data_IF_466664947823
#
_entry.id   IF_466664947823
#
_cell.length_a   1.000
_cell.length_b   1.000
_cell.length_c   1.000
_cell.angle_alpha   90.00
_cell.angle_beta   90.00
_cell.angle_gamma   90.00
#
_symmetry.space_group_name_H-M   'P 1'
#
loop_
_entity.id
_entity.type
_entity.pdbx_description
1 polymer ?
#
# COMPACT_ATOMS: atom_id res chain seq x y z
N UNK A 1 -2.67 24.30 -2.85
CA UNK A 1 -3.51 25.05 -1.95
C UNK A 1 -3.65 26.49 -1.97
N UNK A 2 -2.25 27.48 -1.90
CA UNK A 2 -2.47 28.65 -1.68
C UNK A 2 -3.12 29.63 -2.54
N UNK A 3 -3.34 29.54 -3.73
CA UNK A 3 -4.46 29.54 -4.88
C UNK A 3 -5.69 29.96 -4.26
N UNK A 4 -6.21 28.80 -3.58
CA UNK A 4 -7.39 28.35 -3.52
C UNK A 4 -7.72 29.37 -2.14
N UNK A 5 -7.04 29.06 -1.24
CA UNK A 5 -6.89 29.90 0.02
C UNK A 5 -6.85 31.60 -0.32
N UNK A 6 -6.59 31.61 -1.22
CA UNK A 6 -6.49 33.50 -1.34
C UNK A 6 -7.75 33.95 -2.09
N UNK A 7 -8.29 32.60 -3.03
CA UNK A 7 -9.75 33.08 -3.79
C UNK A 7 -10.76 32.85 -2.72
N UNK A 8 -10.96 31.91 -1.83
CA UNK A 8 -11.94 31.61 -1.13
C UNK A 8 -11.35 31.59 0.37
N UNK A 9 -10.81 32.32 0.77
CA UNK A 9 -10.65 32.67 2.37
C UNK A 9 -11.78 32.29 3.14
N UNK A 10 -12.76 32.06 2.91
CA UNK A 10 -13.71 31.62 3.98
C UNK A 10 -14.05 29.86 3.78
N UNK A 11 -13.32 29.33 3.14
CA UNK A 11 -13.48 28.09 3.30
C UNK A 11 -11.95 27.31 4.30
N UNK A 12 -11.30 28.37 4.96
CA UNK A 12 -9.97 28.01 5.77
C UNK A 12 -10.50 28.79 6.97
N UNK A 13 -11.33 29.74 7.44
CA UNK A 13 -11.78 30.53 8.39
C UNK A 13 -12.31 29.81 9.72
N UNK A 14 -12.92 28.33 9.44
CA UNK A 14 -13.37 27.64 10.23
C UNK A 14 -12.30 26.25 10.47
N UNK A 15 -11.16 26.16 9.82
CA UNK A 15 -10.32 25.34 9.91
C UNK A 15 -9.32 25.52 11.30
N UNK A 16 -9.53 24.50 12.26
CA UNK A 16 -8.52 24.61 13.47
C UNK A 16 -7.51 23.86 13.36
N UNK A 17 -6.54 23.98 13.44
CA UNK A 17 -5.30 23.04 13.20
C UNK A 17 -4.96 22.96 14.25
N UNK A 18 -5.26 21.86 15.48
CA UNK A 18 -4.54 21.08 16.90
C UNK A 18 -2.90 20.13 16.20
N UNK A 19 -2.08 20.18 17.11
CA UNK A 19 -0.81 19.56 16.77
C UNK A 19 -1.29 17.78 17.35
N UNK A 20 -1.04 17.11 17.06
CA UNK A 20 -1.56 15.74 17.92
C UNK A 20 0.54 14.82 17.72
N UNK A 21 0.46 14.65 19.33
CA UNK A 21 1.75 13.93 19.43
C UNK A 21 1.72 12.40 18.66
N UNK A 22 2.71 12.37 17.85
CA UNK A 22 2.81 10.54 17.47
C UNK A 22 2.82 9.50 18.91
N UNK A 23 1.76 8.66 18.51
CA UNK A 23 1.92 7.39 19.28
C UNK A 23 3.16 7.05 19.76
N UNK A 24 3.54 6.67 21.17
CA UNK A 24 4.83 5.70 21.61
C UNK A 24 5.10 4.17 20.87
N UNK A 25 6.25 4.28 20.41
CA UNK A 25 6.73 2.90 19.62
C UNK A 25 6.50 1.96 19.68
N UNK A 26 6.39 0.72 19.91
CA UNK A 26 6.31 -0.58 20.58
C UNK A 26 7.24 -1.62 20.13
N UNK A 27 8.40 -2.22 21.50
CA UNK A 27 9.31 -3.04 20.57
C UNK A 27 8.77 -4.51 20.40
N UNK A 28 9.47 -4.73 19.28
CA UNK A 28 9.01 -6.27 18.91
C UNK A 28 9.93 -7.34 19.11
N UNK A 29 9.68 -8.48 19.32
CA UNK A 29 10.49 -9.50 18.73
C UNK A 29 9.46 -10.45 18.64
N UNK A 30 9.89 -12.24 18.15
CA UNK A 30 9.40 -13.33 18.53
C UNK A 30 9.62 -14.15 19.54
N UNK A 31 9.84 -13.43 20.49
CA UNK A 31 10.07 -13.81 21.72
C UNK A 31 11.42 -15.02 21.88
N UNK A 32 10.86 -16.09 23.08
CA UNK A 32 12.03 -17.42 23.15
C UNK A 32 11.15 -19.05 22.31
N UNK A 33 10.52 -18.39 21.08
CA UNK A 33 10.24 -19.83 20.81
C UNK A 33 11.36 -19.71 19.80
N UNK A 34 11.42 -21.14 19.55
CA UNK A 34 12.53 -21.93 18.31
C UNK A 34 12.97 -21.81 16.91
N UNK A 35 11.37 -22.16 17.16
CA UNK A 35 11.02 -22.45 15.39
C UNK A 35 9.82 -21.73 15.21
N UNK A 36 9.78 -20.01 15.05
CA UNK A 36 8.94 -19.31 15.06
C UNK A 36 8.42 -19.75 13.14
N UNK A 37 9.32 -19.76 12.13
CA UNK A 37 8.70 -19.79 10.55
C UNK A 37 7.99 -21.16 10.89
N UNK A 38 8.97 -21.76 10.75
CA UNK A 38 8.40 -23.71 11.13
C UNK A 38 6.64 -23.64 11.72
N UNK A 39 6.35 -22.87 12.73
CA UNK A 39 5.23 -23.14 13.28
C UNK A 39 4.47 -22.24 12.06
N UNK A 40 4.72 -20.89 11.78
CA UNK A 40 3.61 -20.49 10.72
C UNK A 40 3.97 -20.93 9.39
N UNK A 41 4.37 -21.22 8.63
CA UNK A 41 4.61 -22.54 7.52
C UNK A 41 3.47 -23.74 7.84
N UNK A 42 3.70 -24.20 8.82
CA UNK A 42 2.99 -25.53 9.46
C UNK A 42 1.44 -24.90 9.25
N UNK A 43 1.31 -23.97 10.18
CA UNK A 43 -0.47 -23.22 10.09
C UNK A 43 -0.66 -22.55 8.53
N UNK A 44 0.23 -22.22 7.44
CA UNK A 44 -0.27 -21.39 7.00
C UNK A 44 -0.55 -21.79 5.45
N UNK A 45 0.56 -22.86 5.08
CA UNK A 45 0.43 -23.64 3.81
C UNK A 45 -0.21 -25.02 4.27
N UNK A 46 -0.70 -25.47 2.93
CA UNK A 46 -0.94 -26.94 2.90
C UNK A 46 0.56 -28.09 2.83
N UNK A 47 1.28 -27.32 1.84
CA UNK A 47 2.26 -27.94 1.32
C UNK A 47 3.59 -28.69 2.93
N UNK A 48 4.47 -29.62 2.14
CA UNK A 48 5.20 -29.69 2.97
C UNK A 48 6.52 -28.79 4.31
N UNK A 49 6.07 -28.63 5.40
CA UNK A 49 6.71 -27.01 5.98
C UNK A 49 8.22 -27.39 5.73
N UNK A 50 9.00 -28.54 5.62
CA UNK A 50 10.38 -28.71 5.43
C UNK A 50 11.01 -28.20 4.20
N UNK A 51 10.41 -28.69 3.66
CA UNK A 51 10.83 -28.68 2.09
C UNK A 51 10.62 -26.77 2.08
N UNK A 52 9.58 -26.62 2.23
CA UNK A 52 9.10 -24.99 1.90
C UNK A 52 10.15 -24.33 2.61
N UNK A 53 10.55 -24.29 3.31
CA UNK A 53 11.45 -24.07 4.42
C UNK A 53 12.75 -23.82 3.83
N UNK A 54 13.11 -24.98 3.76
CA UNK A 54 14.31 -25.36 2.80
C UNK A 54 14.43 -24.46 1.70
N UNK A 55 13.59 -24.64 0.77
CA UNK A 55 13.49 -23.48 -0.41
C UNK A 55 12.90 -21.85 -0.01
N UNK A 56 13.17 -21.37 1.06
CA UNK A 56 12.82 -20.26 1.73
C UNK A 56 14.33 -19.80 2.28
N UNK A 57 15.15 -20.94 2.45
CA UNK A 57 16.47 -21.14 2.78
C UNK A 57 17.38 -20.61 1.61
N UNK A 58 17.37 -21.33 0.57
CA UNK A 58 17.95 -20.84 -0.92
C UNK A 58 17.69 -19.71 -1.46
N UNK A 59 16.35 -19.31 -1.43
CA UNK A 59 16.01 -17.64 -2.15
C UNK A 59 16.48 -16.84 -0.91
N UNK A 60 16.83 -17.32 0.35
CA UNK A 60 17.32 -15.84 0.99
C UNK A 60 18.72 -15.87 1.61
N UNK A 61 19.54 -16.99 0.62
CA UNK A 61 20.82 -17.26 0.42
C UNK A 61 21.44 -17.24 2.18
N UNK A 62 20.84 -18.40 2.84
CA UNK A 62 20.80 -18.88 4.40
C UNK A 62 20.69 -20.48 4.52
N UNK A 63 21.52 -21.06 5.49
CA UNK A 63 21.47 -21.78 5.76
C UNK A 63 20.46 -22.26 7.19
N UNK A 64 20.67 -20.73 8.07
CA UNK A 64 19.76 -21.06 9.01
C UNK A 64 18.45 -20.16 8.53
N UNK A 65 17.51 -19.93 7.69
CA UNK A 65 16.36 -19.87 7.89
C UNK A 65 15.57 -19.03 8.99
N UNK A 66 15.66 -19.78 10.50
CA UNK A 66 14.75 -19.23 11.47
C UNK A 66 15.50 -18.26 12.12
N UNK A 67 17.00 -18.22 12.28
CA UNK A 67 17.20 -17.16 12.88
C UNK A 67 17.59 -15.88 11.69
N UNK A 68 17.28 -16.12 10.56
CA UNK A 68 17.15 -14.93 9.49
C UNK A 68 15.30 -14.18 9.88
N UNK A 69 15.08 -15.03 10.24
CA UNK A 69 13.55 -14.25 10.13
C UNK A 69 13.69 -13.70 11.96
N UNK A 70 14.14 -14.54 12.91
CA UNK A 70 14.44 -13.29 14.18
C UNK A 70 15.14 -12.55 14.33
N UNK A 71 16.13 -12.57 13.29
CA UNK A 71 17.06 -11.44 13.34
C UNK A 71 15.83 -9.86 12.52
N UNK A 72 15.54 -10.24 11.66
CA UNK A 72 14.33 -9.87 10.65
C UNK A 72 13.03 -9.11 11.74
N UNK A 73 12.62 -9.91 12.71
CA UNK A 73 11.61 -9.85 13.72
C UNK A 73 12.11 -9.18 14.72
N UNK A 74 13.23 -8.48 15.01
CA UNK A 74 13.38 -7.16 15.64
C UNK A 74 13.82 -6.50 15.13
N UNK A 75 12.60 -5.56 15.71
CA UNK A 75 12.43 -4.19 15.01
C UNK A 75 11.17 -3.14 16.30
N UNK A 76 11.40 -1.86 15.74
CA UNK A 76 10.84 -0.65 16.54
C UNK A 76 9.48 -0.50 15.54
N UNK A 77 8.33 -1.05 16.03
CA UNK A 77 7.26 -0.72 15.28
C UNK A 77 6.88 0.47 15.57
N UNK A 78 5.34 1.12 14.82
CA UNK A 78 5.61 2.48 14.72
C UNK A 78 4.09 2.70 13.68
N UNK A 79 3.46 3.32 14.38
CA UNK A 79 2.09 4.14 13.87
C UNK A 79 2.11 5.16 12.68
N UNK A 80 1.44 4.70 11.73
CA UNK A 80 1.37 5.39 10.53
C UNK A 80 0.48 6.55 10.69
N UNK A 81 0.66 8.06 10.30
CA UNK A 81 0.00 8.87 10.23
C UNK A 81 -1.65 8.70 9.88
N UNK A 82 -1.90 7.75 8.99
CA UNK A 82 -2.59 7.40 8.33
C UNK A 82 -4.16 6.48 9.08
N UNK A 83 -3.36 5.76 10.19
CA UNK A 83 -4.09 4.93 11.28
C UNK A 83 -4.38 5.62 12.13
N UNK A 84 -3.29 6.55 12.79
CA UNK A 84 -3.73 7.78 13.67
C UNK A 84 -5.17 8.53 13.49
N UNK A 85 -5.09 9.00 12.07
CA UNK A 85 -6.43 9.71 11.50
C UNK A 85 -7.87 9.10 11.48
N UNK A 86 -7.76 7.55 11.17
CA UNK A 86 -8.51 6.62 10.77
C UNK A 86 -8.70 6.22 12.82
N UNK A 87 -8.27 6.04 13.71
CA UNK A 87 -8.59 5.82 15.11
C UNK A 87 -9.23 6.88 15.31
N UNK A 88 -8.94 8.22 14.99
CA UNK A 88 -9.27 9.18 15.45
C UNK A 88 -10.69 9.71 15.64
N UNK A 89 -10.96 9.22 14.03
CA UNK A 89 -12.91 9.03 13.90
C UNK A 89 -13.41 8.00 14.49
N UNK A 90 -12.53 6.81 14.51
CA UNK A 90 -13.63 5.67 15.07
C UNK A 90 -13.59 5.96 17.16
N UNK A 91 -13.10 7.38 17.11
CA UNK A 91 -13.34 7.96 19.03
C UNK A 91 -14.03 8.81 18.78
N UNK A 92 -14.04 9.72 17.78
CA UNK A 92 -14.92 10.87 17.29
C UNK A 92 -16.06 10.58 16.20
N UNK A 93 -16.68 9.74 15.77
CA UNK A 93 -17.59 9.38 14.64
C UNK A 93 -18.00 10.68 14.53
N UNK A 94 -18.75 11.43 15.45
CA UNK A 94 -19.57 12.91 15.25
C UNK A 94 -18.38 13.79 14.45
N UNK A 95 -17.44 13.84 14.63
CA UNK A 95 -16.63 14.70 13.18
C UNK A 95 -16.21 13.80 12.12
N UNK A 96 -16.49 12.73 11.35
CA UNK A 96 -16.51 12.46 10.56
C UNK A 96 -16.85 13.18 9.69
N UNK A 97 -15.77 13.59 8.54
CA UNK A 97 -15.97 13.97 7.42
C UNK A 97 -17.03 13.73 6.62
N UNK A 98 -17.83 14.64 6.10
CA UNK A 98 -18.58 14.97 4.99
C UNK A 98 -17.74 13.74 3.53
N UNK A 99 -16.44 14.82 3.15
CA UNK A 99 -15.80 14.05 2.22
C UNK A 99 -14.86 12.77 2.86
N UNK A 100 -14.93 11.43 2.45
CA UNK A 100 -13.98 10.26 3.34
C UNK A 100 -13.06 9.96 2.08
N UNK A 101 -12.01 11.28 2.53
CA UNK A 101 -10.32 11.28 1.63
C UNK A 101 -9.29 11.71 2.09
N UNK A 102 -8.55 11.01 2.66
CA UNK A 102 -6.96 11.22 3.12
C UNK A 102 -6.03 12.28 1.67
N UNK A 103 -6.46 13.33 2.05
CA UNK A 103 -4.67 13.65 1.46
C UNK A 103 -3.69 14.17 1.86
N UNK A 104 -2.64 12.93 1.90
CA UNK A 104 -1.81 12.71 2.61
C UNK A 104 -0.47 13.88 1.58
N UNK A 105 0.97 13.73 2.28
CA UNK A 105 1.82 14.62 1.49
C UNK A 105 3.09 13.16 0.72
N UNK A 106 2.54 12.42 1.08
CA UNK A 106 2.74 10.68 0.65
C UNK A 106 2.33 10.17 0.77
N UNK A 107 2.33 9.07 -0.50
CA UNK A 107 1.55 7.89 -0.92
C UNK A 107 1.37 6.89 0.52
N UNK A 108 -0.08 6.14 0.41
CA UNK A 108 -0.10 5.46 1.66
C UNK A 108 0.82 4.25 1.31
N UNK A 109 1.32 3.58 2.65
CA UNK A 109 1.67 2.16 2.16
C UNK A 109 0.97 1.05 1.80
N UNK A 110 1.20 -0.22 1.69
CA UNK A 110 0.52 -1.32 1.18
C UNK A 110 -0.61 -1.77 2.58
N UNK A 111 0.22 -1.84 3.51
CA UNK A 111 -0.68 -2.28 4.79
C UNK A 111 -1.67 -1.19 5.26
N UNK A 112 -1.02 0.40 5.29
CA UNK A 112 -2.47 1.34 5.42
C UNK A 112 -3.22 1.33 4.71
N UNK A 113 -2.77 1.19 3.01
CA UNK A 113 -4.26 0.74 2.14
C UNK A 113 -5.32 -0.05 2.32
N UNK A 114 -4.64 -1.29 2.47
CA UNK A 114 -5.46 -2.54 2.84
C UNK A 114 -6.25 -2.36 4.02
N UNK A 115 -5.82 -1.49 5.03
CA UNK A 115 -6.48 -2.08 6.05
C UNK A 115 -7.82 -0.89 6.41
N UNK A 116 -7.34 0.83 5.20
CA UNK A 116 -8.46 1.63 5.09
C UNK A 116 -9.56 0.83 4.03
N UNK A 117 -9.06 -0.09 3.28
CA UNK A 117 -9.95 -0.41 2.56
C UNK A 117 -10.96 -1.57 3.20
N UNK A 118 -10.70 -1.97 4.19
CA UNK A 118 -11.55 -2.87 4.76
C UNK A 118 -12.17 -2.47 5.83
N UNK A 119 -11.72 -1.15 6.37
CA UNK A 119 -12.44 -0.68 7.35
C UNK A 119 -14.77 0.04 7.06
N UNK A 120 -15.20 0.59 8.07
CA UNK A 120 -16.10 0.67 7.69
C UNK A 120 -16.74 2.10 7.37
N UNK A 121 -15.72 3.08 7.34
CA UNK A 121 -15.54 4.21 6.97
C UNK A 121 -15.17 4.54 5.82
N UNK A 122 -14.26 3.03 5.15
CA UNK A 122 -13.98 3.04 3.58
C UNK A 122 -13.04 4.21 2.95
N UNK A 123 -12.50 5.09 3.83
CA UNK A 123 -11.62 6.61 3.63
C UNK A 123 -10.98 6.08 2.54
N UNK A 124 -10.87 6.71 1.36
CA UNK A 124 -10.23 6.83 0.47
C UNK A 124 -8.85 7.25 0.56
N UNK A 125 -7.87 6.92 -0.03
CA UNK A 125 -6.77 7.93 0.03
C UNK A 125 -6.31 8.34 -1.71
N UNK A 126 -5.37 8.98 -2.20
CA UNK A 126 -5.15 9.60 -3.27
C UNK A 126 -3.97 8.55 -4.22
N UNK A 127 -3.29 7.98 -3.53
CA UNK A 127 -2.84 7.25 -3.85
C UNK A 127 -2.26 6.18 -2.70
N UNK A 128 -1.42 4.50 -3.36
CA UNK A 128 -0.35 3.80 -2.64
C UNK A 128 0.08 3.58 -3.28
N UNK A 129 1.79 3.43 -2.78
CA UNK A 129 3.01 3.29 -3.50
C UNK A 129 3.31 1.08 -2.83
N UNK A 130 2.27 0.83 -2.59
CA UNK A 130 2.37 -0.63 -2.31
C UNK A 130 3.75 -1.10 -2.19
N UNK A 131 3.98 -0.90 -1.17
CA UNK A 131 5.81 -1.16 -0.33
C UNK A 131 4.60 -1.23 0.97
N UNK A 132 5.37 -2.17 1.42
CA UNK A 132 4.75 -2.77 2.66
C UNK A 132 6.25 -2.58 3.96
N UNK A 133 5.59 -2.46 4.91
CA UNK A 133 6.78 -1.55 6.23
C UNK A 133 6.26 -2.53 7.17
N UNK A 134 6.89 -4.24 7.08
CA UNK A 134 7.35 -5.15 8.74
C UNK A 134 7.04 -4.21 10.18
N UNK A 135 7.66 -2.65 9.99
CA UNK A 135 7.51 -1.59 11.68
C UNK A 135 6.05 -1.21 11.48
N UNK A 136 5.08 -1.48 10.52
CA UNK A 136 3.76 -1.46 10.58
C UNK A 136 3.42 -1.71 12.13
N UNK A 137 2.15 -1.16 12.82
CA UNK A 137 1.17 -1.63 14.25
C UNK A 137 0.18 -0.93 14.01
N UNK A 138 -1.30 -1.68 14.45
CA UNK A 138 -2.36 -0.28 13.94
C UNK A 138 -1.92 0.75 14.97
N UNK A 139 -3.03 1.76 15.13
CA UNK A 139 -2.74 2.81 16.13
C UNK A 139 -3.77 2.49 17.92
N UNK A 140 -3.11 2.97 18.78
CA UNK A 140 -3.92 3.04 20.09
C UNK A 140 -4.68 3.30 20.24
N UNK A 141 -5.81 2.55 20.75
CA UNK A 141 -7.32 3.34 20.86
C UNK A 141 -7.91 2.63 22.04
N UNK A 142 -8.71 3.48 22.27
CA UNK A 142 -9.78 2.80 23.88
C UNK A 142 -10.42 1.63 23.93
N UNK A 143 -10.62 0.99 24.67
CA UNK A 143 -11.07 -0.54 25.09
C UNK A 143 -12.57 -0.34 24.16
N UNK A 144 -13.09 0.50 24.05
CA UNK A 144 -14.55 0.51 23.38
C UNK A 144 -14.41 0.74 21.65
N UNK A 145 -13.58 1.01 21.40
CA UNK A 145 -12.78 1.20 19.43
C UNK A 145 -11.75 -0.11 19.49
N UNK A 146 -11.11 -0.58 20.93
CA UNK A 146 -10.31 -1.71 20.49
C UNK A 146 -11.33 -3.13 20.11
N UNK A 147 -12.64 -3.39 20.78
CA UNK A 147 -13.33 -4.40 19.85
C UNK A 147 -13.65 -4.38 18.61
N UNK A 148 -13.88 -3.37 18.18
CA UNK A 148 -14.34 -3.20 16.75
C UNK A 148 -12.96 -3.45 15.73
N UNK A 149 -11.86 -3.00 16.20
CA UNK A 149 -10.58 -2.76 15.57
C UNK A 149 -10.15 -4.23 15.44
N UNK A 150 -10.36 -4.96 16.68
CA UNK A 150 -9.90 -6.61 16.69
C UNK A 150 -10.84 -7.55 15.95
N UNK A 151 -11.99 -7.25 15.69
CA UNK A 151 -12.41 -7.48 14.34
C UNK A 151 -11.91 -7.56 13.39
N UNK A 152 -11.67 -6.39 13.10
CA UNK A 152 -10.80 -5.72 11.63
C UNK A 152 -9.50 -6.03 11.45
N UNK A 153 -8.63 -6.36 12.74
CA UNK A 153 -7.65 -6.76 12.30
C UNK A 153 -7.64 -8.42 12.45
N UNK A 154 -8.21 -9.28 13.24
CA UNK A 154 -8.50 -10.50 12.81
C UNK A 154 -8.52 -10.45 11.08
N UNK A 155 -9.48 -9.85 10.47
CA UNK A 155 -10.36 -10.24 8.79
C UNK A 155 -8.86 -9.51 8.00
N UNK A 156 -8.41 -8.87 8.62
CA UNK A 156 -6.84 -8.34 7.79
C UNK A 156 -5.68 -8.86 7.91
N UNK A 157 -5.60 -9.64 9.39
CA UNK A 157 -4.50 -10.87 9.42
C UNK A 157 -4.89 -12.04 8.24
N UNK A 158 -5.72 -12.38 8.79
CA UNK A 158 -6.42 -13.12 7.47
C UNK A 158 -6.29 -13.45 6.14
N UNK A 159 -6.60 -12.14 5.51
CA UNK A 159 -6.15 -11.51 4.08
C UNK A 159 -4.68 -11.96 3.97
N UNK A 160 -3.64 -10.93 4.59
CA UNK A 160 -2.78 -11.05 4.62
C UNK A 160 -1.31 -12.32 4.37
N UNK A 161 -1.87 -13.48 5.57
CA UNK A 161 -1.93 -14.51 5.49
C UNK A 161 -2.84 -15.48 4.14
N UNK A 162 -3.50 -15.52 3.53
CA UNK A 162 -3.90 -15.67 2.41
C UNK A 162 -3.33 -15.40 1.26
N UNK A 163 -2.92 -14.22 1.20
CA UNK A 163 -2.09 -13.33 0.18
C UNK A 163 -0.39 -14.08 0.28
N UNK A 164 0.37 -13.89 1.66
CA UNK A 164 1.22 -14.75 1.51
C UNK A 164 1.24 -16.20 1.26
N UNK A 165 0.45 -17.15 1.55
CA UNK A 165 0.03 -18.54 1.03
C UNK A 165 0.65 -18.22 -0.51
N UNK A 166 -0.43 -17.46 -0.72
CA UNK A 166 -0.29 -17.14 -2.61
C UNK A 166 1.05 -17.30 -3.09
N UNK A 167 1.10 -15.91 -2.60
CA UNK A 167 3.04 -15.66 -3.23
C UNK A 167 4.27 -16.65 -2.86
N UNK A 168 3.55 -17.30 -1.55
CA UNK A 168 4.67 -18.42 -1.58
C UNK A 168 4.32 -20.04 -2.07
N UNK A 169 3.54 -20.01 -2.87
CA UNK A 169 3.10 -21.09 -3.79
C UNK A 169 3.36 -20.70 -5.02
N UNK A 170 2.98 -19.81 -5.41
CA UNK A 170 3.29 -19.12 -7.05
C UNK A 170 4.47 -18.46 -7.31
N UNK A 171 5.35 -17.84 -6.38
CA UNK A 171 6.01 -17.05 -6.74
C UNK A 171 7.76 -16.63 -6.27
N UNK A 172 7.47 -18.06 -4.92
CA UNK A 172 8.72 -18.61 -4.25
C UNK A 172 10.03 -18.72 -4.88
N UNK A 173 11.09 -17.91 -4.80
CA UNK A 173 12.18 -18.69 -6.46
C UNK A 173 12.16 -17.59 -7.43
N UNK A 174 11.07 -16.52 -7.46
CA UNK A 174 11.03 -16.24 -8.64
C UNK A 174 11.64 -14.43 -8.41
N UNK A 175 12.51 -14.07 -8.73
CA UNK A 175 13.16 -13.20 -8.64
C UNK A 175 13.04 -11.55 -8.80
N UNK A 176 12.10 -10.53 -8.45
CA UNK A 176 11.62 -9.58 -8.94
C UNK A 176 12.64 -8.24 -9.01
N UNK A 177 12.27 -7.47 -10.20
CA UNK A 177 13.25 -6.47 -10.51
C UNK A 177 13.42 -5.50 -9.43
N UNK A 178 14.44 -4.93 -9.10
CA UNK A 178 14.66 -3.92 -7.53
C UNK A 178 14.55 -3.17 -8.48
N UNK A 179 13.16 -2.55 -8.35
CA UNK A 179 12.35 -0.59 -8.16
C UNK A 179 13.11 0.39 -7.42
N UNK A 180 14.17 0.89 -8.20
CA UNK A 180 15.14 1.94 -7.63
C UNK A 180 14.45 3.33 -6.81
N UNK A 181 13.12 3.44 -6.90
CA UNK A 181 12.93 4.64 -6.70
C UNK A 181 12.66 4.99 -5.27
N UNK A 182 13.94 5.41 -4.97
CA UNK A 182 14.47 5.60 -3.57
C UNK A 182 14.42 7.23 -2.94
N UNK A 183 12.90 7.45 -2.38
CA UNK A 183 13.01 8.74 -1.32
C UNK A 183 12.67 8.21 0.01
N UNK A 184 12.50 6.60 0.28
CA UNK A 184 12.35 5.84 1.70
C UNK A 184 12.92 4.38 1.90
N UNK A 185 14.09 4.66 1.70
CA UNK A 185 14.86 3.24 2.09
C UNK A 185 14.46 1.87 1.71
N UNK A 186 14.98 0.82 1.59
CA UNK A 186 14.82 -0.54 1.00
C UNK A 186 13.40 -1.04 1.38
N UNK A 187 12.65 -1.38 0.33
CA UNK A 187 11.35 -1.82 0.39
C UNK A 187 11.50 -3.02 0.95
N UNK A 188 11.09 -3.57 1.47
CA UNK A 188 10.84 -5.59 2.17
C UNK A 188 9.90 -5.89 1.12
N UNK A 189 8.65 -5.12 -0.04
CA UNK A 189 8.07 -5.77 -0.75
C UNK A 189 7.94 -4.93 -2.23
N UNK A 190 8.27 -6.01 -3.09
CA UNK A 190 8.07 -4.97 -4.54
C UNK A 190 6.91 -5.60 -5.37
N UNK A 191 5.81 -4.73 -4.91
CA UNK A 191 4.62 -4.91 -5.71
C UNK A 191 4.46 -3.68 -6.84
N UNK A 192 5.66 -3.56 -7.83
CA UNK A 192 4.82 -2.57 -8.80
C UNK A 192 3.40 -2.94 -9.46
N UNK A 193 2.17 -1.60 -9.32
CA UNK A 193 1.77 -1.57 -10.45
C UNK A 193 2.20 -1.27 -11.50
N UNK A 194 2.26 -1.62 -12.85
CA UNK A 194 2.77 -0.89 -14.01
C UNK A 194 1.77 -0.22 -14.27
N UNK A 195 2.36 0.95 -14.17
CA UNK A 195 1.94 2.49 -14.80
C UNK A 195 1.90 2.05 -16.28
N UNK A 196 0.34 1.55 -16.38
CA UNK A 196 -0.02 1.97 -18.17
C UNK A 196 -0.06 3.39 -18.43
N UNK A 197 0.96 4.19 -18.50
CA UNK A 197 0.82 5.17 -19.02
C UNK A 197 0.25 5.24 -21.01
N UNK A 198 -1.08 5.02 -21.31
CA UNK A 198 -1.23 4.91 -22.66
C UNK A 198 -1.60 6.94 -22.78
N UNK A 199 -0.77 7.75 -23.10
CA UNK A 199 -0.70 8.66 -23.38
C UNK A 199 -1.43 8.39 -25.23
N UNK A 200 -3.03 9.15 -25.30
CA UNK A 200 -3.10 9.18 -27.07
C UNK A 200 -2.47 10.20 -27.64
N UNK A 201 -1.66 9.62 -28.33
CA UNK A 201 -1.38 10.57 -29.34
C UNK A 201 -1.82 10.70 -30.25
N UNK A 202 -1.60 12.46 -30.59
CA UNK A 202 -2.53 13.20 -31.65
C UNK A 202 -2.98 12.08 -32.93
N UNK A 203 -3.94 12.00 -32.80
CA UNK A 203 -4.84 11.73 -34.50
C UNK A 203 -4.90 12.61 -35.51
N UNK A 204 -3.37 12.38 -36.40
CA UNK A 204 -3.64 12.80 -37.11
C UNK A 204 -4.14 11.82 -38.29
N UNK A 205 -5.54 12.59 -38.78
CA UNK A 205 -6.82 11.89 -39.81
C UNK A 205 -6.44 12.56 -40.90
N UNK A 206 -5.66 11.62 -42.00
CA UNK A 206 -5.53 11.64 -42.93
C UNK A 206 -5.80 9.86 -43.84
N UNK A 207 -6.69 9.82 -44.23
CA UNK A 207 -6.23 8.76 -45.34
C UNK A 207 -8.21 8.56 -46.01
N UNK A 208 -8.51 9.24 -46.39
CA UNK A 208 -8.76 8.52 -48.08
C UNK A 208 -10.36 7.54 -48.04
N UNK A 209 -10.81 8.63 -49.10
CA UNK A 209 -11.90 7.42 -50.18
C UNK A 209 -12.75 8.13 -51.28
N UNK A 210 -13.03 8.55 -52.13
CA UNK A 210 -12.82 8.99 -53.34
C UNK A 210 -12.12 9.26 -54.63
N UNK A 211 -11.48 8.04 -55.37
CA UNK A 211 -11.08 8.18 -56.59
C UNK A 211 -12.31 8.47 -57.44
N UNK A 212 -12.43 9.61 -58.39
CA UNK A 212 -12.54 9.29 -59.86
C UNK A 212 -11.95 10.67 -60.63
N UNK A 213 -11.94 10.15 -62.10
CA UNK A 213 -11.15 11.05 -62.93
C UNK A 213 -11.55 12.47 -63.24
N UNK A 214 -10.87 13.41 -63.50
CA UNK A 214 -10.82 13.39 -64.81
C UNK A 214 -9.50 14.44 -65.10
N UNK A 215 -9.18 14.62 -66.33
CA UNK A 215 -8.12 15.29 -67.15
C UNK A 215 -8.06 16.58 -67.18
N UNK A 216 -8.06 17.75 -67.35
CA UNK A 216 -7.41 18.40 -68.60
C UNK A 216 -6.87 20.18 -67.73
N UNK A 217 -5.68 20.25 -68.61
CA UNK A 217 -4.74 21.44 -68.81
C UNK A 217 -5.36 22.94 -69.18
N UNK A 218 -4.90 23.37 -68.30
CA UNK A 218 -4.60 24.93 -68.72
C UNK A 218 -4.75 26.21 -67.75
N UNK A 219 -3.61 26.71 -67.31
CA UNK A 219 -2.97 28.14 -68.08
C UNK A 219 -3.45 29.38 -67.71
N UNK A 220 -2.60 30.43 -67.02
CA UNK A 220 -3.10 31.35 -66.88
C UNK A 220 -3.58 32.39 -66.05
N UNK A 221 -2.91 33.66 -64.88
CA UNK A 221 -3.16 34.80 -64.49
C UNK A 221 -4.17 35.26 -64.84
N UNK A 222 -4.72 35.93 -63.56
CA UNK A 222 -4.27 37.32 -63.09
C UNK A 222 -4.17 37.39 -61.87
#
# INVERSE_FOLDING_TARGET
MLKLAVKQPDLFTGIHVEPVDAPEQEEFSLGTERTPLFTVLKRVIKADPKELKERLGQTWFTNDPESRLRRACKMTLTVHAEMQLLSFYDHNSHLTPRLLFMGTSKKACYLCNEFMSRHPLTIGVSASHQKLYPTWMPAPCSSAVRKKHKVLLWEFSRHLEQTTVRDLETRLGIRRPMTLDSTAGPSLTTTGTVSSGFWPQELSLRVIFGSERAASETSERI
#
